data_IF_431416539818
#
_entry.id   IF_431416539818
#
_cell.length_a   1.000
_cell.length_b   1.000
_cell.length_c   1.000
_cell.angle_alpha   90.00
_cell.angle_beta   90.00
_cell.angle_gamma   90.00
#
_symmetry.space_group_name_H-M   'P 1'
#
loop_
_entity.id
_entity.type
_entity.pdbx_description
1 polymer ?
#
# COMPACT_ATOMS: atom_id res chain seq x y z
N UNK A 1 -14.05 21.10 -5.89
CA UNK A 1 -13.36 20.78 -4.79
C UNK A 1 -12.56 21.59 -3.38
N UNK A 2 -13.23 22.32 -2.53
CA UNK A 2 -12.56 22.91 -1.16
C UNK A 2 -13.03 21.80 -0.14
N UNK A 3 -11.74 21.63 0.09
CA UNK A 3 -11.46 20.01 1.30
C UNK A 3 -11.76 21.18 2.35
N UNK A 4 -13.07 21.01 3.36
CA UNK A 4 -13.14 21.90 4.59
C UNK A 4 -11.58 21.29 5.08
N UNK A 5 -10.55 21.84 5.14
CA UNK A 5 -9.60 22.22 6.21
C UNK A 5 -10.39 23.10 7.56
N UNK A 6 -10.15 21.82 8.42
CA UNK A 6 -11.21 22.62 9.96
C UNK A 6 -11.50 24.37 10.21
N UNK A 7 -9.99 23.83 11.55
CA UNK A 7 -9.77 24.85 12.40
C UNK A 7 -8.18 25.59 11.81
N UNK A 8 -7.54 24.85 10.67
CA UNK A 8 -6.15 25.15 10.13
C UNK A 8 -6.40 26.45 9.36
N UNK A 9 -5.38 27.04 9.26
CA UNK A 9 -5.84 27.58 8.06
C UNK A 9 -4.93 27.25 6.81
N UNK A 10 -4.14 26.34 6.59
CA UNK A 10 -3.23 25.66 5.92
C UNK A 10 -2.73 24.28 6.47
N UNK A 11 -2.88 23.64 4.98
CA UNK A 11 -1.89 22.48 5.60
C UNK A 11 -0.88 22.25 4.51
N UNK A 12 0.25 22.27 5.32
CA UNK A 12 1.57 22.01 4.29
C UNK A 12 2.27 20.26 4.01
N UNK A 13 2.08 20.04 2.91
CA UNK A 13 2.71 18.76 2.34
C UNK A 13 4.37 18.59 2.75
N UNK A 14 4.54 17.32 2.90
CA UNK A 14 5.73 16.46 3.55
C UNK A 14 7.02 17.66 2.03
N UNK A 15 6.55 17.73 1.25
CA UNK A 15 7.56 18.14 -0.07
C UNK A 15 7.96 19.97 0.31
N UNK A 16 6.83 20.68 0.79
CA UNK A 16 6.93 21.67 1.32
C UNK A 16 8.10 22.28 2.97
N UNK A 17 7.63 21.27 3.63
CA UNK A 17 8.62 21.04 4.41
C UNK A 17 9.97 20.46 4.03
N UNK A 18 10.01 19.85 3.59
CA UNK A 18 11.66 19.33 2.90
C UNK A 18 12.30 20.49 2.22
N UNK A 19 11.59 21.70 1.45
CA UNK A 19 11.80 22.39 0.61
C UNK A 19 12.81 23.45 1.77
N UNK A 20 11.97 24.13 2.71
CA UNK A 20 11.91 25.03 3.47
C UNK A 20 12.73 24.55 4.22
N UNK A 21 12.76 23.52 5.32
CA UNK A 21 13.60 23.08 5.82
C UNK A 21 13.28 23.79 7.41
N UNK A 22 12.10 24.37 7.89
CA UNK A 22 12.02 25.23 9.10
C UNK A 22 12.69 24.06 10.23
N UNK A 23 12.66 24.72 11.29
CA UNK A 23 13.12 24.23 12.34
C UNK A 23 11.32 24.29 13.31
N UNK A 24 10.92 23.19 13.48
CA UNK A 24 9.19 22.72 14.04
C UNK A 24 9.46 22.27 15.62
N UNK A 25 8.93 22.71 16.20
CA UNK A 25 8.21 22.02 18.03
C UNK A 25 7.31 21.64 17.64
N UNK A 26 6.78 20.51 17.56
CA UNK A 26 5.76 19.69 17.95
C UNK A 26 4.57 20.02 19.08
N UNK A 27 5.51 19.93 20.31
CA UNK A 27 4.75 20.53 21.33
C UNK A 27 4.38 21.56 21.12
N UNK A 28 4.95 22.48 20.79
CA UNK A 28 4.36 24.29 21.00
C UNK A 28 3.59 24.59 19.52
N UNK A 29 3.63 24.15 18.51
CA UNK A 29 3.03 24.31 17.17
C UNK A 29 4.10 25.43 16.52
N UNK A 30 5.25 25.76 17.21
CA UNK A 30 6.32 26.79 16.69
C UNK A 30 6.89 26.23 15.38
N UNK A 31 7.07 27.13 14.38
CA UNK A 31 7.94 27.09 13.15
C UNK A 31 9.00 28.35 13.11
N UNK A 32 10.10 28.05 12.81
CA UNK A 32 11.00 29.24 12.94
C UNK A 32 11.80 28.77 11.29
N UNK A 33 12.29 29.66 11.03
CA UNK A 33 13.07 29.93 9.64
C UNK A 33 14.34 30.38 10.16
N UNK A 34 15.30 29.70 9.98
CA UNK A 34 16.70 30.43 9.61
C UNK A 34 17.21 31.50 8.45
N UNK A 35 17.65 32.95 9.23
CA UNK A 35 17.71 33.47 8.05
C UNK A 35 18.53 33.26 7.20
N UNK A 36 18.24 33.18 6.02
CA UNK A 36 19.32 32.69 4.36
C UNK A 36 20.27 33.78 4.28
N UNK A 37 21.44 33.25 5.25
CA UNK A 37 22.74 34.00 5.37
C UNK A 37 23.32 34.34 3.76
N UNK A 38 23.02 35.53 3.09
CA UNK A 38 23.96 36.15 2.43
C UNK A 38 24.48 36.86 2.33
N UNK A 39 26.07 36.23 2.30
CA UNK A 39 27.58 36.32 2.29
C UNK A 39 27.66 37.15 0.95
N UNK A 40 28.02 38.44 1.16
CA UNK A 40 28.46 39.48 0.38
C UNK A 40 30.00 39.64 0.05
N UNK A 41 30.35 38.24 -0.42
CA UNK A 41 32.03 38.24 -0.83
C UNK A 41 32.78 39.16 -2.32
N UNK A 42 33.23 40.13 -2.06
CA UNK A 42 33.98 40.68 -3.43
C UNK A 42 34.27 40.73 -4.47
N UNK A 43 34.24 39.20 -4.72
CA UNK A 43 34.19 38.26 -5.77
C UNK A 43 33.11 37.01 -6.04
N UNK A 44 32.17 37.34 -5.28
CA UNK A 44 31.16 35.77 -5.36
C UNK A 44 29.97 36.30 -4.80
N UNK A 45 28.81 36.39 -6.04
CA UNK A 45 27.76 36.49 -5.64
C UNK A 45 26.54 35.73 -5.86
N UNK A 46 27.13 34.75 -5.23
CA UNK A 46 25.79 33.26 -5.09
C UNK A 46 25.06 32.70 -3.95
N UNK A 47 23.81 32.39 -4.21
CA UNK A 47 23.22 31.29 -2.79
C UNK A 47 24.25 30.12 -2.94
N UNK A 48 24.53 29.42 -1.17
CA UNK A 48 24.97 28.58 -1.29
C UNK A 48 24.35 27.58 -0.77
N UNK A 49 23.63 27.02 -1.08
CA UNK A 49 22.56 26.47 -0.32
C UNK A 49 22.37 25.18 -2.22
N UNK A 50 23.05 24.31 -2.25
CA UNK A 50 23.11 23.66 -3.27
C UNK A 50 22.20 22.36 -2.73
N UNK A 51 20.68 22.12 -2.96
CA UNK A 51 20.24 21.29 -2.87
C UNK A 51 19.84 21.06 -4.55
N UNK A 52 19.70 19.50 -4.98
CA UNK A 52 19.77 19.69 -6.45
C UNK A 52 18.35 19.82 -6.82
N UNK A 53 17.48 20.41 -7.47
CA UNK A 53 16.12 20.71 -7.65
C UNK A 53 15.32 19.14 -7.70
N UNK A 54 13.96 19.14 -6.81
CA UNK A 54 13.46 18.02 -6.35
C UNK A 54 12.59 18.23 -7.78
N UNK A 55 12.87 17.38 -8.80
CA UNK A 55 11.61 17.82 -9.82
C UNK A 55 10.19 17.45 -9.38
N UNK A 56 9.61 18.28 -8.96
CA UNK A 56 8.04 18.04 -9.02
C UNK A 56 7.23 17.50 -9.95
N UNK A 57 7.11 15.96 -9.78
CA UNK A 57 6.31 15.43 -10.93
C UNK A 57 5.08 15.66 -10.48
N UNK A 58 3.84 16.36 -10.98
CA UNK A 58 2.85 16.82 -11.13
C UNK A 58 1.91 16.06 -10.87
N UNK A 59 2.11 14.59 -10.69
CA UNK A 59 1.48 13.60 -10.50
C UNK A 59 1.11 13.38 -8.83
N UNK A 60 0.26 13.17 -8.23
CA UNK A 60 0.34 12.34 -6.99
C UNK A 60 0.27 10.95 -7.03
N UNK A 61 2.28 10.62 -6.96
CA UNK A 61 2.67 9.19 -7.04
C UNK A 61 2.49 9.29 -4.81
N UNK A 62 1.14 8.09 -4.86
CA UNK A 62 1.65 8.07 -3.15
C UNK A 62 2.96 7.63 -2.83
N UNK A 63 3.21 7.79 -1.72
CA UNK A 63 4.76 6.88 -1.08
C UNK A 63 4.22 5.35 -1.11
N UNK A 64 3.27 4.55 -1.04
CA UNK A 64 2.98 3.41 -1.44
C UNK A 64 2.98 2.69 -2.91
N UNK A 65 3.12 3.24 -3.98
CA UNK A 65 3.29 3.22 -5.22
C UNK A 65 4.74 3.48 -5.26
N UNK A 66 5.29 4.40 -5.06
CA UNK A 66 6.69 4.03 -4.98
C UNK A 66 7.45 2.99 -4.10
N UNK A 67 7.22 3.12 -3.08
CA UNK A 67 7.53 1.69 -2.26
C UNK A 67 7.26 0.34 -3.30
N UNK A 68 6.36 0.21 -3.70
CA UNK A 68 5.59 -1.06 -5.06
C UNK A 68 6.61 -1.08 -6.11
N UNK A 69 6.73 -0.04 -6.68
CA UNK A 69 7.59 0.29 -8.05
C UNK A 69 9.35 -0.37 -7.85
N UNK A 70 9.79 0.08 -6.32
CA UNK A 70 10.94 0.00 -5.98
C UNK A 70 11.47 -1.69 -5.70
N UNK A 71 10.38 -2.35 -4.76
CA UNK A 71 10.18 -3.95 -5.08
C UNK A 71 10.93 -4.75 -6.43
N UNK A 72 11.87 -4.24 -6.74
CA UNK A 72 12.55 -5.26 -7.59
C UNK A 72 12.53 -6.85 -7.05
N UNK A 73 11.74 -7.26 -7.80
CA UNK A 73 11.11 -8.70 -7.79
C UNK A 73 12.74 -9.75 -7.83
N UNK A 74 13.79 -9.68 -7.32
CA UNK A 74 14.60 -10.37 -6.86
C UNK A 74 13.82 -11.74 -6.42
N UNK A 75 13.71 -12.64 -7.33
CA UNK A 75 12.73 -14.19 -6.72
C UNK A 75 13.81 -14.59 -5.89
N UNK A 76 13.93 -13.96 -4.58
CA UNK A 76 14.91 -15.11 -4.00
C UNK A 76 13.97 -16.28 -3.77
N UNK A 77 15.17 -17.19 -3.26
CA UNK A 77 14.47 -18.91 -3.22
C UNK A 77 13.76 -18.83 -1.94
N UNK A 78 12.18 -19.51 -2.06
CA UNK A 78 11.28 -19.68 -0.63
C UNK A 78 12.43 -19.97 0.54
N UNK A 79 13.21 -20.35 0.67
CA UNK A 79 14.19 -20.78 1.70
C UNK A 79 14.76 -20.09 2.12
N UNK A 80 15.07 -18.56 1.52
CA UNK A 80 15.81 -17.50 1.85
C UNK A 80 14.93 -16.99 2.39
N UNK A 81 13.62 -16.83 2.07
CA UNK A 81 12.47 -15.53 3.05
C UNK A 81 11.81 -16.03 4.47
N UNK A 82 12.02 -17.47 4.26
CA UNK A 82 11.30 -18.02 5.03
C UNK A 82 12.29 -17.86 6.78
N UNK A 83 11.44 -17.29 7.57
CA UNK A 83 12.70 -16.84 9.28
C UNK A 83 13.03 -18.49 9.46
N UNK A 84 13.82 -18.72 10.22
CA UNK A 84 14.59 -20.09 10.75
C UNK A 84 13.59 -20.88 11.20
N UNK A 85 13.12 -20.06 11.99
CA UNK A 85 12.12 -20.82 13.36
C UNK A 85 10.59 -21.57 11.99
N UNK A 86 10.35 -20.92 11.07
CA UNK A 86 9.18 -21.21 10.45
C UNK A 86 9.69 -22.54 9.12
N UNK A 87 10.74 -22.61 8.97
CA UNK A 87 11.47 -23.92 8.24
C UNK A 87 10.27 -24.97 7.72
N UNK A 88 10.12 -25.44 9.30
CA UNK A 88 9.06 -26.67 9.47
C UNK A 88 7.80 -26.35 8.57
N UNK A 89 7.08 -25.05 8.67
CA UNK A 89 6.34 -24.86 7.61
C UNK A 89 6.42 -24.72 6.22
N UNK A 90 7.54 -24.99 5.73
CA UNK A 90 7.84 -24.57 4.26
C UNK A 90 6.66 -25.20 3.28
N UNK A 91 5.85 -26.29 3.38
CA UNK A 91 4.57 -26.55 3.10
C UNK A 91 3.87 -25.52 2.96
N UNK A 92 3.20 -24.87 4.32
CA UNK A 92 2.57 -23.49 4.16
C UNK A 92 2.80 -22.39 3.10
N UNK A 93 3.98 -21.97 2.59
CA UNK A 93 4.57 -20.89 2.34
C UNK A 93 4.75 -21.87 0.63
N UNK A 94 4.55 -23.00 0.32
CA UNK A 94 4.12 -23.26 -1.48
C UNK A 94 2.53 -23.16 -1.46
N UNK A 95 2.65 -22.23 -2.79
CA UNK A 95 1.41 -21.27 -3.68
C UNK A 95 0.67 -22.51 -3.72
N UNK A 96 0.97 -24.41 -4.52
CA UNK A 96 0.11 -24.80 -4.81
C UNK A 96 -0.73 -25.40 -3.42
N UNK A 97 0.35 -25.76 -3.06
CA UNK A 97 0.09 -26.45 -1.20
C UNK A 97 -0.91 -25.78 -0.16
N UNK A 98 -0.67 -24.42 -0.29
CA UNK A 98 -1.35 -23.32 0.40
C UNK A 98 -3.03 -22.86 -0.26
N UNK A 99 -2.76 -23.51 -1.84
CA UNK A 99 -4.76 -23.13 -2.45
C UNK A 99 -5.24 -24.61 -1.68
N UNK A 100 -4.58 -25.71 -1.62
CA UNK A 100 -5.60 -27.02 -1.39
C UNK A 100 -6.25 -26.70 -0.26
N UNK A 101 -7.34 -26.87 -0.10
CA UNK A 101 -8.21 -27.32 1.15
C UNK A 101 -7.68 -28.13 2.44
N UNK A 102 -7.52 -27.62 3.44
CA UNK A 102 -7.08 -27.83 4.55
C UNK A 102 -7.26 -29.71 5.01
N UNK A 103 -7.00 -30.49 5.25
CA UNK A 103 -7.46 -31.53 5.55
C UNK A 103 -8.73 -32.04 6.73
N UNK A 104 -9.90 -33.22 6.58
CA UNK A 104 -10.95 -33.41 6.95
C UNK A 104 -10.54 -33.12 8.37
N UNK A 105 -11.62 -32.23 9.11
CA UNK A 105 -11.17 -32.46 10.70
C UNK A 105 -12.31 -33.20 11.39
N UNK A 106 -12.09 -33.61 12.54
CA UNK A 106 -13.51 -34.22 12.80
C UNK A 106 -14.74 -33.02 13.61
N UNK A 107 -14.72 -32.16 13.80
CA UNK A 107 -15.47 -30.65 13.57
C UNK A 107 -15.47 -29.74 12.45
N UNK A 108 -15.90 -30.55 11.78
CA UNK A 108 -16.70 -29.57 10.35
C UNK A 108 -17.71 -28.79 10.61
N UNK A 109 -17.67 -27.56 10.35
CA UNK A 109 -19.07 -26.62 10.88
C UNK A 109 -20.37 -27.36 10.08
N UNK A 110 -20.79 -27.76 10.49
CA UNK A 110 -22.04 -27.97 9.82
C UNK A 110 -22.98 -27.29 9.98
N UNK A 111 -23.85 -26.80 8.89
CA UNK A 111 -24.94 -25.96 8.39
C UNK A 111 -26.60 -26.51 9.02
N UNK A 112 -26.61 -26.93 9.95
CA UNK A 112 -27.82 -27.19 10.63
C UNK A 112 -29.51 -26.22 10.07
N UNK A 113 -29.98 -26.75 8.53
CA UNK A 113 -31.26 -26.58 8.63
C UNK A 113 -32.22 -26.48 9.49
N UNK A 114 -33.56 -25.62 9.40
CA UNK A 114 -34.40 -25.39 10.15
C UNK A 114 -35.23 -26.84 9.28
N UNK A 115 -35.95 -27.62 10.23
CA UNK A 115 -36.98 -28.77 9.95
C UNK A 115 -37.58 -28.05 8.83
N UNK A 116 -38.68 -27.32 8.92
CA UNK A 116 -39.23 -26.50 8.06
C UNK A 116 -38.68 -25.75 6.86
N UNK A 117 -37.21 -25.85 6.76
CA UNK A 117 -36.78 -25.00 5.28
C UNK A 117 -37.11 -25.80 4.24
N UNK A 118 -37.47 -24.80 3.06
CA UNK A 118 -37.63 -25.09 1.90
C UNK A 118 -36.28 -23.98 0.69
N UNK A 119 -35.67 -25.20 0.25
CA UNK A 119 -34.43 -24.26 -0.74
C UNK A 119 -35.35 -22.97 -1.60
N UNK A 120 -34.66 -22.33 -1.58
CA UNK A 120 -35.26 -20.92 -2.57
C UNK A 120 -34.07 -20.93 -3.58
N UNK A 121 -34.95 -21.43 -4.70
CA UNK A 121 -33.74 -21.15 -5.96
C UNK A 121 -34.13 -19.52 -6.66
N UNK A 122 -33.05 -18.98 -6.20
CA UNK A 122 -33.08 -17.41 -6.44
C UNK A 122 -32.30 -17.23 -8.48
N UNK A 123 -32.79 -16.71 -9.36
CA UNK A 123 -32.14 -16.26 -10.31
C UNK A 123 -31.45 -15.32 -9.92
N UNK A 124 -30.14 -16.14 -10.75
CA UNK A 124 -28.69 -15.82 -10.77
C UNK A 124 -28.66 -13.97 -11.65
N UNK A 125 -27.88 -13.16 -10.58
CA UNK A 125 -28.11 -11.90 -11.91
C UNK A 125 -27.11 -12.51 -12.97
N UNK A 126 -27.67 -11.78 -14.07
CA UNK A 126 -26.75 -12.30 -15.43
C UNK A 126 -25.77 -11.66 -15.43
N UNK A 127 -24.37 -12.52 -15.74
CA UNK A 127 -23.61 -11.77 -16.07
C UNK A 127 -23.09 -10.98 -16.91
N UNK A 128 -22.69 -10.06 -17.40
CA UNK A 128 -21.84 -10.03 -19.27
C UNK A 128 -21.36 -10.94 -19.67
N UNK A 129 -21.05 -10.94 -20.73
CA UNK A 129 -20.32 -12.19 -21.80
C UNK A 129 -18.74 -12.65 -21.28
N UNK A 130 -17.92 -11.30 -20.38
CA UNK A 130 -16.45 -10.92 -19.92
C UNK A 130 -16.78 -11.80 -18.76
N UNK A 131 -17.70 -11.67 -17.43
CA UNK A 131 -17.72 -11.56 -16.67
C UNK A 131 -17.67 -13.60 -16.52
N UNK A 132 -18.40 -13.77 -17.37
CA UNK A 132 -19.34 -15.22 -17.60
C UNK A 132 -17.58 -15.84 -18.21
N UNK A 133 -17.09 -15.62 -19.42
CA UNK A 133 -16.06 -16.29 -19.18
C UNK A 133 -14.83 -16.16 -18.28
N UNK A 134 -14.64 -15.46 -17.35
CA UNK A 134 -13.33 -15.36 -16.27
C UNK A 134 -14.47 -16.18 -15.15
N UNK A 135 -15.75 -16.02 -15.04
CA UNK A 135 -16.08 -17.23 -14.40
C UNK A 135 -16.14 -19.02 -14.71
N UNK A 136 -15.92 -19.28 -15.67
CA UNK A 136 -16.10 -20.35 -16.63
C UNK A 136 -14.85 -21.16 -16.61
N UNK A 137 -13.63 -19.60 -16.79
CA UNK A 137 -12.54 -19.93 -16.66
C UNK A 137 -11.96 -20.39 -15.20
N UNK A 138 -12.75 -19.73 -14.14
CA UNK A 138 -11.89 -20.00 -12.99
C UNK A 138 -12.88 -21.47 -12.42
N UNK A 139 -14.04 -21.29 -12.58
CA UNK A 139 -14.64 -22.82 -12.52
C UNK A 139 -13.58 -24.14 -13.22
N UNK A 140 -13.42 -23.76 -14.44
CA UNK A 140 -12.58 -25.04 -14.62
C UNK A 140 -11.07 -25.37 -13.90
N UNK A 141 -10.29 -24.12 -13.46
CA UNK A 141 -9.18 -24.21 -12.95
C UNK A 141 -8.97 -24.72 -11.48
N UNK A 142 -10.60 -24.85 -10.68
CA UNK A 142 -10.71 -25.15 -9.65
C UNK A 142 -11.66 -26.16 -9.22
N UNK A 143 -12.43 -27.01 -9.80
CA UNK A 143 -13.62 -27.79 -9.98
C UNK A 143 -12.40 -29.37 -10.36
#
# INVERSE_FOLDING_TARGET
MILGIGNEEMILGLPWLRYHNPTIDWETGEMQFHPRRRIQIKRFRGVLDEFEPEVLIGAKIMVSQEMAHQQQTVKKDIKELIPSYLIGYRDRFEKGKAEQFPPARTYDHAIDLKPDFVPRNCKLYPLSPIEQEEQDKFLEENL
#
